data_IF_340108842924
#
_entry.id   IF_340108842924
#
_cell.length_a   1.000
_cell.length_b   1.000
_cell.length_c   1.000
_cell.angle_alpha   90.00
_cell.angle_beta   90.00
_cell.angle_gamma   90.00
#
_symmetry.space_group_name_H-M   'P 1'
#
loop_
_entity.id
_entity.type
_entity.pdbx_description
1 polymer ?
#
# COMPACT_ATOMS: atom_id res chain seq x y z
N UNK A 1 0.53 -19.13 -5.48
CA UNK A 1 -0.51 -18.50 -5.34
C UNK A 1 -1.14 -18.69 -7.08
N UNK A 2 -2.45 -19.71 -7.08
CA UNK A 2 -2.18 -20.24 -8.61
C UNK A 2 -3.26 -18.47 -9.30
N UNK A 3 -3.40 -18.01 -10.54
CA UNK A 3 -4.18 -16.92 -11.28
C UNK A 3 -5.80 -17.39 -10.34
N UNK A 4 -6.11 -18.48 -10.70
CA UNK A 4 -7.10 -18.86 -9.97
C UNK A 4 -7.74 -18.14 -8.54
N UNK A 5 -6.57 -18.91 -7.63
CA UNK A 5 -6.49 -18.50 -6.05
C UNK A 5 -6.78 -16.86 -5.87
N UNK A 6 -5.88 -15.83 -6.98
CA UNK A 6 -6.22 -14.65 -6.77
C UNK A 6 -7.20 -13.83 -7.06
N UNK A 7 -8.04 -14.52 -8.54
CA UNK A 7 -9.61 -14.39 -8.52
C UNK A 7 -10.42 -14.85 -7.07
N UNK A 8 -10.51 -15.46 -6.42
CA UNK A 8 -11.13 -16.09 -5.81
C UNK A 8 -11.02 -14.93 -4.34
N UNK A 9 -9.72 -14.72 -4.47
CA UNK A 9 -9.85 -13.44 -3.63
C UNK A 9 -10.33 -12.35 -3.42
N UNK A 10 -10.41 -11.17 -4.88
CA UNK A 10 -10.43 -10.70 -5.40
C UNK A 10 -12.36 -10.88 -5.64
N UNK A 11 -12.62 -12.08 -5.94
CA UNK A 11 -14.22 -12.51 -5.49
C UNK A 11 -15.30 -12.50 -4.80
N UNK A 12 -14.08 -12.78 -3.46
CA UNK A 12 -14.86 -12.68 -1.88
C UNK A 12 -14.19 -11.40 -1.38
N UNK A 13 -13.66 -10.57 -1.37
CA UNK A 13 -13.83 -9.63 -1.31
C UNK A 13 -14.92 -8.49 -2.30
N UNK A 14 -14.73 -8.88 -3.25
CA UNK A 14 -16.43 -8.14 -3.76
C UNK A 14 -17.35 -8.38 -3.55
N UNK A 15 -17.25 -10.03 -3.13
CA UNK A 15 -18.74 -10.05 -2.77
C UNK A 15 -19.44 -9.82 -0.99
N UNK A 16 -18.43 -9.40 -0.04
CA UNK A 16 -18.13 -8.88 1.45
C UNK A 16 -18.55 -7.51 1.10
N UNK A 17 -17.93 -6.99 0.06
CA UNK A 17 -18.35 -5.61 -0.24
C UNK A 17 -20.01 -5.34 -0.30
N UNK A 18 -20.33 -6.10 -1.54
CA UNK A 18 -21.63 -6.30 -2.26
C UNK A 18 -22.59 -6.25 -1.07
N UNK A 19 -22.53 -7.19 -0.03
CA UNK A 19 -23.21 -7.76 0.84
C UNK A 19 -23.59 -6.89 1.56
N UNK A 20 -21.98 -5.98 2.48
CA UNK A 20 -22.23 -5.01 2.87
C UNK A 20 -22.94 -3.46 2.39
N UNK A 21 -22.80 -3.28 0.96
CA UNK A 21 -23.68 -2.50 0.43
C UNK A 21 -25.14 -2.80 0.63
N UNK A 22 -25.49 -4.42 0.12
CA UNK A 22 -26.83 -4.51 0.02
C UNK A 22 -27.83 -4.38 1.27
N UNK A 23 -27.04 -4.25 2.70
CA UNK A 23 -27.66 -3.79 3.54
C UNK A 23 -27.92 -2.75 4.35
N UNK A 24 -28.11 -1.80 3.22
CA UNK A 24 -28.56 -0.68 3.17
C UNK A 24 -27.92 -0.08 3.98
N UNK A 25 -26.48 -0.09 4.68
CA UNK A 25 -25.92 0.34 5.53
C UNK A 25 -25.50 2.14 5.32
N UNK A 26 -26.34 3.01 5.47
CA UNK A 26 -25.88 4.57 5.17
C UNK A 26 -24.58 4.83 5.92
N UNK A 27 -24.54 4.04 6.98
CA UNK A 27 -23.04 3.96 7.68
C UNK A 27 -21.70 5.03 7.38
N UNK A 28 -21.45 5.70 6.97
CA UNK A 28 -20.35 6.36 6.62
C UNK A 28 -18.52 5.27 7.12
N UNK A 29 -19.36 4.55 8.11
CA UNK A 29 -18.23 4.00 9.07
C UNK A 29 -17.75 2.56 8.18
N UNK A 30 -19.44 1.89 8.03
CA UNK A 30 -19.13 0.87 7.15
C UNK A 30 -18.60 0.96 5.69
N UNK A 31 -18.75 2.37 5.26
CA UNK A 31 -18.65 2.24 3.31
C UNK A 31 -17.16 2.36 3.91
N UNK A 32 -16.37 3.17 4.97
CA UNK A 32 -14.75 3.52 5.16
C UNK A 32 -14.38 1.40 4.98
N UNK A 33 -14.63 1.15 6.35
CA UNK A 33 -14.47 -0.37 5.75
C UNK A 33 -14.62 -0.90 4.74
N UNK A 34 -15.31 -1.07 4.00
CA UNK A 34 -15.20 -2.06 3.13
C UNK A 34 -14.67 -1.59 2.35
N UNK A 35 -14.47 0.18 1.57
CA UNK A 35 -13.62 0.50 0.96
C UNK A 35 -11.98 0.25 1.35
N UNK A 36 -11.75 -0.10 2.63
CA UNK A 36 -9.75 -0.47 2.99
C UNK A 36 -9.93 -1.76 2.89
N UNK A 37 -10.70 -2.46 2.74
CA UNK A 37 -10.80 -4.25 2.97
C UNK A 37 -10.27 -4.13 1.46
N UNK A 38 -11.27 -3.66 0.36
CA UNK A 38 -10.71 -3.96 -0.87
C UNK A 38 -9.48 -3.51 -1.42
N UNK A 39 -9.53 -2.38 -0.65
CA UNK A 39 -7.59 -1.95 -0.91
C UNK A 39 -6.68 -2.72 -0.42
N UNK A 40 -7.28 -3.13 0.44
CA UNK A 40 -5.80 -3.94 1.14
C UNK A 40 -5.70 -5.48 0.02
N UNK A 41 -7.03 -5.84 -0.25
CA UNK A 41 -7.18 -7.24 -1.19
C UNK A 41 -6.44 -6.69 -2.65
N UNK A 42 -6.78 -5.56 -2.91
CA UNK A 42 -5.99 -5.03 -4.24
C UNK A 42 -4.18 -5.16 -4.18
N UNK A 43 -3.85 -4.30 -2.81
CA UNK A 43 -2.48 -4.24 -2.65
C UNK A 43 -2.06 -5.37 -2.80
N UNK A 44 -1.94 -6.53 -1.87
CA UNK A 44 -2.08 -7.74 -1.84
C UNK A 44 -1.92 -8.15 -3.23
N UNK A 45 -2.63 -8.72 -4.26
CA UNK A 45 -3.02 -8.68 -5.57
C UNK A 45 -1.49 -8.24 -6.34
N UNK A 46 -1.60 -6.48 -5.95
CA UNK A 46 -0.53 -5.83 -6.77
C UNK A 46 1.32 -6.13 -6.43
N UNK A 47 1.49 -6.59 -4.78
CA UNK A 47 1.86 -7.30 -4.43
C UNK A 47 2.95 -8.39 -4.79
N UNK A 48 1.33 -9.36 -4.89
CA UNK A 48 2.00 -10.98 -5.29
C UNK A 48 2.36 -10.83 -6.53
N UNK A 49 1.74 -10.04 -7.85
CA UNK A 49 2.16 -9.95 -8.87
C UNK A 49 3.25 -9.09 -9.16
N UNK A 50 3.98 -8.73 -8.36
CA UNK A 50 5.28 -7.59 -8.37
C UNK A 50 6.48 -8.42 -8.44
N UNK A 51 7.20 -7.86 -9.13
CA UNK A 51 8.83 -8.55 -9.22
C UNK A 51 9.35 -8.11 -7.98
N UNK A 52 8.93 -7.78 -6.94
CA UNK A 52 9.76 -7.06 -5.94
C UNK A 52 9.89 -8.64 -4.65
N UNK A 53 8.46 -9.56 -5.05
CA UNK A 53 9.54 -11.09 -4.13
C UNK A 53 10.24 -11.87 -5.22
N UNK A 54 10.60 -11.64 -6.40
CA UNK A 54 11.43 -12.69 -7.36
C UNK A 54 13.24 -12.03 -6.91
N UNK A 55 13.20 -10.72 -6.25
CA UNK A 55 14.48 -10.61 -6.13
C UNK A 55 14.85 -10.61 -4.80
N UNK A 56 15.55 -11.68 -3.98
CA UNK A 56 15.87 -11.70 -2.65
C UNK A 56 16.26 -10.61 -1.97
N UNK A 57 17.34 -9.51 -2.57
CA UNK A 57 18.43 -8.98 -2.48
C UNK A 57 17.60 -7.30 -1.97
N UNK A 58 16.67 -7.08 -2.63
CA UNK A 58 16.08 -5.74 -2.53
C UNK A 58 14.68 -6.35 -1.05
N UNK A 59 13.89 -7.66 -1.20
CA UNK A 59 13.03 -7.77 -0.40
C UNK A 59 13.10 -7.71 0.61
N UNK A 60 14.78 -8.55 1.52
CA UNK A 60 14.80 -8.47 2.87
C UNK A 60 14.89 -7.27 3.61
N UNK A 61 15.83 -6.36 3.12
CA UNK A 61 16.12 -5.04 3.31
C UNK A 61 14.45 -4.35 3.62
N UNK A 62 13.83 -4.21 2.73
CA UNK A 62 12.46 -3.68 2.72
C UNK A 62 12.09 -4.52 3.45
N UNK A 63 11.45 -5.61 3.63
CA UNK A 63 11.15 -6.29 5.19
C UNK A 63 10.94 -5.99 6.43
N UNK A 64 12.49 -5.82 6.64
CA UNK A 64 13.40 -5.44 7.83
C UNK A 64 12.85 -4.29 7.80
N UNK A 65 12.61 -3.26 6.72
CA UNK A 65 11.85 -1.37 7.30
C UNK A 65 10.11 -1.96 7.31
N UNK A 66 9.68 -2.30 6.86
CA UNK A 66 8.29 -2.79 7.85
C UNK A 66 7.94 -3.06 8.77
N UNK A 67 8.89 -4.20 9.17
CA UNK A 67 9.07 -4.61 10.40
C UNK A 67 9.09 -3.84 11.38
N UNK A 68 10.21 -3.00 11.39
CA UNK A 68 10.44 -1.59 11.99
C UNK A 68 9.44 -0.45 11.97
N UNK A 69 8.54 -0.55 11.01
CA UNK A 69 7.87 0.73 11.03
C UNK A 69 6.91 -0.06 12.05
N UNK A 70 5.95 -1.58 11.99
CA UNK A 70 5.39 -2.01 12.69
C UNK A 70 5.28 -1.97 14.20
N UNK A 71 7.28 -2.97 14.44
CA UNK A 71 7.51 -2.06 16.08
C UNK A 71 7.17 -1.01 16.55
N UNK A 72 7.58 0.05 15.51
CA UNK A 72 7.51 1.30 15.73
C UNK A 72 5.97 2.18 16.34
N UNK A 73 4.86 1.19 15.32
CA UNK A 73 3.32 1.31 16.02
C UNK A 73 3.24 1.05 17.16
N UNK A 74 3.59 -0.58 17.73
CA UNK A 74 3.14 -0.66 18.76
C UNK A 74 4.60 0.20 20.37
N UNK A 75 5.62 0.72 19.86
CA UNK A 75 6.11 1.27 20.73
C UNK A 75 5.48 3.29 20.88
N UNK A 76 4.96 3.38 20.09
CA UNK A 76 4.07 4.14 19.97
C UNK A 76 3.05 4.44 21.02
N UNK A 77 2.20 3.56 21.08
CA UNK A 77 0.83 2.80 21.94
C UNK A 77 1.32 2.42 23.03
N UNK A 78 2.60 1.79 23.43
CA UNK A 78 2.73 1.66 24.48
C UNK A 78 3.67 2.95 25.42
N UNK A 79 3.49 3.80 24.52
CA UNK A 79 4.22 5.39 24.98
C UNK A 79 5.55 5.38 25.40
N UNK A 80 6.13 4.38 24.89
CA UNK A 80 7.87 4.05 25.05
C UNK A 80 8.70 5.24 24.05
N UNK A 81 9.73 6.06 25.16
CA UNK A 81 10.44 7.02 24.77
C UNK A 81 11.58 6.70 23.43
N UNK A 82 11.18 7.75 22.19
CA UNK A 82 11.92 7.25 20.76
C UNK A 82 10.77 6.93 20.09
N UNK A 83 10.32 6.67 20.21
CA UNK A 83 8.87 5.61 19.18
C UNK A 83 8.75 6.54 17.74
N UNK A 84 9.01 8.32 17.94
CA UNK A 84 8.46 9.13 17.12
C UNK A 84 9.96 8.80 15.75
N UNK A 85 10.84 8.60 16.81
CA UNK A 85 11.72 8.85 15.71
C UNK A 85 12.52 7.10 15.18
N UNK A 86 12.17 6.44 16.11
CA UNK A 86 11.85 4.80 15.68
C UNK A 86 10.56 4.89 14.17
N UNK A 87 9.68 5.27 14.35
CA UNK A 87 8.58 5.68 13.55
C UNK A 87 9.43 6.29 12.25
N UNK A 88 10.08 7.70 12.41
CA UNK A 88 10.53 8.44 11.01
C UNK A 88 11.73 7.68 10.24
N UNK A 89 12.87 7.18 11.00
CA UNK A 89 13.36 5.95 10.41
C UNK A 89 12.88 5.02 9.96
N UNK A 90 12.09 4.04 10.10
CA UNK A 90 11.86 3.13 9.62
C UNK A 90 10.63 3.59 8.07
N UNK A 91 9.87 4.57 8.36
CA UNK A 91 8.86 4.93 7.25
C UNK A 91 9.99 5.58 6.36
N UNK A 92 11.45 6.47 6.63
CA UNK A 92 12.16 6.55 5.51
C UNK A 92 13.01 6.04 5.08
N UNK A 93 13.36 4.65 6.04
CA UNK A 93 14.11 3.45 5.01
C UNK A 93 12.91 2.60 3.74
N UNK A 94 11.66 2.54 4.21
CA UNK A 94 10.90 2.06 3.71
C UNK A 94 10.76 3.38 2.19
N UNK A 95 11.10 4.34 2.39
CA UNK A 95 10.77 5.33 1.11
C UNK A 95 12.07 5.12 0.17
N UNK A 96 13.13 4.90 0.83
CA UNK A 96 14.62 5.27 0.50
C UNK A 96 15.15 3.67 0.11
N UNK A 97 14.61 2.60 0.53
CA UNK A 97 15.06 1.27 -0.05
C UNK A 97 14.01 1.27 -1.51
N UNK A 98 12.74 1.74 -1.50
CA UNK A 98 12.06 1.89 -2.52
C UNK A 98 12.34 3.03 -4.14
N UNK A 99 12.91 4.14 -3.58
CA UNK A 99 13.51 4.99 -4.32
C UNK A 99 14.93 4.16 -4.89
N UNK A 100 15.75 3.50 -4.09
CA UNK A 100 16.99 2.90 -4.80
C UNK A 100 16.24 2.04 -5.44
N UNK A 101 15.82 1.17 -5.28
CA UNK A 101 15.49 0.11 -6.45
C UNK A 101 14.72 0.48 -7.77
N UNK A 102 14.02 1.73 -7.28
CA UNK A 102 12.94 2.57 -8.68
C UNK A 102 14.64 2.99 -9.39
N UNK A 103 15.30 3.93 -8.84
CA UNK A 103 16.47 4.41 -9.82
C UNK A 103 17.32 3.41 -10.95
N UNK A 104 17.59 2.05 -9.97
CA UNK A 104 18.71 1.03 -10.26
C UNK A 104 17.89 -0.11 -11.46
N UNK A 105 16.31 0.68 -11.47
CA UNK A 105 15.32 -0.31 -12.91
C UNK A 105 16.13 0.07 -14.05
N UNK A 106 16.40 -0.52 -15.08
CA UNK A 106 16.76 -0.06 -16.74
C UNK A 106 15.87 0.55 -17.06
N UNK A 107 14.67 0.13 -17.10
CA UNK A 107 13.16 0.78 -17.72
C UNK A 107 12.20 0.50 -16.92
N UNK A 108 11.87 1.71 -16.79
CA UNK A 108 11.08 2.73 -15.28
C UNK A 108 9.38 2.68 -16.42
N UNK A 109 8.28 1.65 -15.78
CA UNK A 109 7.12 1.95 -16.20
C UNK A 109 6.02 2.75 -15.64
N UNK A 110 5.27 3.49 -16.24
CA UNK A 110 4.49 4.33 -15.43
C UNK A 110 4.16 3.39 -14.00
N UNK A 111 3.81 2.16 -13.97
CA UNK A 111 3.40 1.53 -12.48
C UNK A 111 4.59 1.90 -11.55
N UNK A 112 5.86 1.70 -12.11
CA UNK A 112 7.00 1.63 -10.96
C UNK A 112 7.25 3.52 -10.83
N UNK A 113 6.76 4.52 -11.48
CA UNK A 113 6.08 5.68 -10.69
C UNK A 113 5.48 6.04 -9.93
N UNK A 114 4.33 5.35 -10.10
CA UNK A 114 3.33 5.30 -9.80
C UNK A 114 3.51 4.74 -8.34
N UNK A 115 3.88 3.34 -8.27
CA UNK A 115 4.41 2.67 -6.58
C UNK A 115 5.32 3.95 -6.14
N UNK A 116 6.64 4.28 -6.33
CA UNK A 116 7.28 5.07 -5.71
C UNK A 116 6.37 6.25 -5.28
N UNK A 117 6.08 6.94 -6.51
CA UNK A 117 4.67 8.45 -5.41
C UNK A 117 3.79 7.80 -4.31
N UNK A 118 3.21 6.78 -4.35
CA UNK A 118 2.29 5.75 -3.77
C UNK A 118 2.92 5.50 -2.54
N UNK A 119 4.13 5.28 -2.33
CA UNK A 119 5.03 5.33 -1.31
C UNK A 119 5.30 6.13 -0.80
N UNK A 120 5.81 6.68 -0.96
CA UNK A 120 6.49 8.93 -0.47
C UNK A 120 4.96 9.22 -0.04
N UNK A 121 3.78 9.15 -0.78
CA UNK A 121 2.77 9.74 -0.38
C UNK A 121 2.27 8.62 1.11
N UNK A 122 1.83 7.82 0.96
CA UNK A 122 1.50 7.35 2.07
C UNK A 122 2.33 7.08 3.28
N UNK A 123 3.59 6.86 2.83
CA UNK A 123 4.47 6.83 4.45
C UNK A 123 4.37 8.67 4.94
N UNK A 124 4.73 9.19 3.93
CA UNK A 124 4.34 10.93 4.90
C UNK A 124 2.91 10.70 5.34
N UNK A 125 1.67 10.49 4.76
CA UNK A 125 0.30 10.33 5.59
C UNK A 125 0.42 9.75 6.61
N UNK A 126 1.08 8.29 6.72
CA UNK A 126 1.09 8.07 8.27
C UNK A 126 1.81 8.43 8.88
N UNK A 127 2.82 9.15 8.45
CA UNK A 127 4.15 9.57 9.97
C UNK A 127 3.03 10.88 10.33
N UNK A 128 2.33 11.80 9.32
CA UNK A 128 1.63 12.92 9.86
C UNK A 128 0.05 12.62 10.65
N UNK A 129 0.02 11.49 10.49
CA UNK A 129 -1.52 11.05 11.35
C UNK A 129 -0.91 10.67 12.94
N UNK A 130 0.31 9.98 13.03
CA UNK A 130 0.46 8.93 14.16
C UNK A 130 1.35 10.41 14.90
N UNK A 131 1.98 11.10 14.14
CA UNK A 131 2.47 12.60 14.77
C UNK A 131 0.89 13.70 14.91
N UNK A 132 -0.44 13.24 14.39
CA UNK A 132 -1.34 14.47 14.92
C UNK A 132 -1.08 15.66 13.96
N UNK A 133 -0.31 15.87 12.89
CA UNK A 133 -0.06 16.95 12.51
C UNK A 133 -0.44 17.44 11.02
N UNK A 134 -0.85 18.84 11.15
CA UNK A 134 -1.46 18.99 9.91
C UNK A 134 -1.25 18.46 8.76
N UNK A 135 -2.16 18.57 7.72
CA UNK A 135 -2.79 18.14 6.79
C UNK A 135 -2.99 16.77 6.25
N UNK A 136 -2.47 15.64 7.45
CA UNK A 136 -2.65 14.55 7.36
C UNK A 136 -3.56 13.72 6.58
N UNK A 137 -4.83 14.28 6.81
CA UNK A 137 -6.21 14.31 5.96
C UNK A 137 -5.75 13.95 4.50
N UNK A 138 -5.35 15.33 4.30
CA UNK A 138 -5.17 15.63 2.56
C UNK A 138 -4.14 14.65 1.95
N UNK A 139 -3.03 14.55 2.59
CA UNK A 139 -2.09 13.34 2.61
C UNK A 139 -2.13 11.98 2.09
N UNK A 140 -2.78 11.68 3.53
CA UNK A 140 -3.45 10.11 2.80
C UNK A 140 -4.41 10.13 1.46
N UNK A 141 -5.49 10.83 1.39
CA UNK A 141 -6.21 10.98 0.79
C UNK A 141 -5.56 10.99 -0.74
N UNK A 142 -4.50 11.79 -0.97
CA UNK A 142 -3.42 11.80 -2.42
C UNK A 142 -3.38 10.73 -2.25
N UNK A 143 -1.96 10.03 -1.27
CA UNK A 143 -1.82 8.54 -1.49
C UNK A 143 -2.59 7.26 -2.26
N UNK A 144 -3.90 7.56 -1.49
CA UNK A 144 -5.16 6.94 -1.68
C UNK A 144 -5.50 6.88 -3.00
N UNK A 145 -5.81 8.20 -3.64
CA UNK A 145 -5.85 8.40 -5.14
C UNK A 145 -5.07 7.98 -5.77
N UNK A 146 -3.45 7.60 -5.19
CA UNK A 146 -2.13 7.53 -6.62
C UNK A 146 -2.31 5.90 -6.37
N UNK A 147 -3.03 5.24 -5.29
CA UNK A 147 -2.85 4.08 -4.96
C UNK A 147 -4.02 3.39 -5.74
N UNK A 148 -5.29 4.34 -6.61
CA UNK A 148 -6.05 3.65 -7.24
C UNK A 148 -5.53 4.10 -8.88
N UNK A 149 -5.16 5.40 -9.00
CA UNK A 149 -4.41 4.98 -10.17
C UNK A 149 -3.65 4.12 -10.29
N UNK A 150 -2.74 3.75 -9.60
CA UNK A 150 -1.98 2.63 -9.51
C UNK A 150 -2.46 1.25 -9.79
N UNK A 151 -3.56 0.79 -9.04
CA UNK A 151 -4.43 -0.29 -9.43
C UNK A 151 -5.16 -0.16 -11.08
N UNK A 152 -5.40 1.06 -11.56
CA UNK A 152 -5.81 1.14 -12.72
C UNK A 152 -4.99 0.82 -13.70
N UNK A 153 -4.01 1.74 -13.94
CA UNK A 153 -3.01 1.23 -14.66
C UNK A 153 -2.32 -0.10 -14.48
N UNK A 154 -2.17 -0.81 -13.28
CA UNK A 154 -1.83 -2.03 -13.32
C UNK A 154 -2.87 -2.90 -14.31
N UNK A 155 -4.22 -3.04 -13.74
CA UNK A 155 -5.23 -3.72 -14.41
C UNK A 155 -4.76 -3.74 -15.75
N UNK A 156 -5.29 -1.84 -16.15
CA UNK A 156 -5.04 -1.89 -17.84
C UNK A 156 -3.84 -2.30 -18.41
N UNK A 157 -2.50 -2.21 -17.86
CA UNK A 157 -1.16 -2.91 -18.76
C UNK A 157 -0.93 -4.51 -18.99
N UNK A 158 -1.76 -4.79 -17.66
CA UNK A 158 -1.49 -6.53 -17.78
C UNK A 158 -3.22 -7.28 -18.20
N UNK A 159 -3.89 -6.89 -18.43
CA UNK A 159 -5.34 -7.59 -19.20
C UNK A 159 -5.87 -6.58 -20.41
N UNK A 160 -5.68 -5.37 -20.45
CA UNK A 160 -6.31 -4.44 -21.41
C UNK A 160 -5.45 -4.74 -22.37
N UNK A 161 -3.98 -4.86 -22.42
CA UNK A 161 -3.07 -4.62 -23.19
C UNK A 161 -2.02 -5.41 -23.21
N UNK A 162 -2.48 -6.40 -23.66
CA UNK A 162 -1.90 -7.82 -23.50
C UNK A 162 -0.30 -7.56 -24.52
N UNK A 163 0.63 -7.57 -24.09
CA UNK A 163 1.99 -7.71 -24.61
C UNK A 163 1.87 -8.17 -26.35
N UNK A 164 1.92 -7.23 -27.35
CA UNK A 164 2.28 -7.63 -28.86
C UNK A 164 3.64 -8.16 -28.65
#
# INVERSE_FOLDING_TARGET
MDKRTASLLLGMACLAAATLLARGTADPAAFRTVFQLISLTALGFVVYQSTLLQHRRYFVPLAVAVAGFLVSLLWKIQHWPGASWLLAVSLAAVVLLYAVRFVRKPSKSLEDVLKVLWVVTYSAGVYLTVEQLPHASAVLGLGTAVFWLLVFVFIYTRFMRPAQ
#
